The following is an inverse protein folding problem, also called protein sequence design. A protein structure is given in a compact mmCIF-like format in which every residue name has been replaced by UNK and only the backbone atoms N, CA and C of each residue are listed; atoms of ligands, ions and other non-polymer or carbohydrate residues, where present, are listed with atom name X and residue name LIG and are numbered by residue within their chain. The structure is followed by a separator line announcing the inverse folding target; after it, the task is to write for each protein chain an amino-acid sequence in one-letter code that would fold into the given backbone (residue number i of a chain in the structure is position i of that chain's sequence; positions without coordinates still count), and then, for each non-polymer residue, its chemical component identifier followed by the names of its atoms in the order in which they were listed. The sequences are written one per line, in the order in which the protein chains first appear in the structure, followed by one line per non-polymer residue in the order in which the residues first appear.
data_IF_173988515658
#
_entry.id   IF_173988515658
#
_cell.length_a   1.000
_cell.length_b   1.000
_cell.length_c   1.000
_cell.angle_alpha   90.00
_cell.angle_beta   90.00
_cell.angle_gamma   90.00
#
_symmetry.space_group_name_H-M   'P 1'
#
loop_
_entity.id
_entity.type
_entity.pdbx_description
1 polymer ?
#
# COMPACT_ATOMS: atom_id res chain seq x y z
N UNK A 1 4.66 13.08 -1.42
CA UNK A 1 2.85 13.31 -1.93
C UNK A 1 2.31 13.20 -0.79
N UNK A 2 2.91 12.11 0.48
CA UNK A 2 1.96 12.44 1.88
C UNK A 2 2.29 13.71 2.09
N UNK A 3 3.84 13.93 2.41
CA UNK A 3 3.92 15.29 2.42
C UNK A 3 4.13 16.63 1.94
N UNK A 4 3.97 16.20 0.41
CA UNK A 4 4.16 18.02 -0.43
C UNK A 4 3.24 16.82 -1.53
N UNK A 5 3.03 18.36 -2.62
CA UNK A 5 1.80 18.14 -3.07
C UNK A 5 1.92 17.41 -4.54
N UNK A 6 1.23 16.55 -5.10
CA UNK A 6 1.66 15.70 -6.25
C UNK A 6 2.11 15.88 -7.43
N UNK A 7 3.46 15.81 -7.93
CA UNK A 7 4.15 16.03 -9.50
C UNK A 7 3.04 16.34 -10.45
N UNK A 8 2.08 15.18 -10.26
CA UNK A 8 1.49 14.78 -11.35
C UNK A 8 0.40 16.38 -12.18
N UNK A 9 0.58 16.80 -13.30
CA UNK A 9 -0.33 17.72 -13.51
C UNK A 9 -1.59 17.81 -13.74
N UNK A 10 -2.62 18.65 -13.42
CA UNK A 10 -4.05 18.76 -13.78
C UNK A 10 -4.01 19.91 -14.26
N UNK A 11 -3.64 20.06 -15.69
CA UNK A 11 -4.33 21.23 -16.57
C UNK A 11 -5.90 21.89 -16.31
N UNK A 12 -5.90 23.14 -16.49
CA UNK A 12 -7.10 23.99 -16.33
C UNK A 12 -7.92 23.36 -17.09
N UNK A 13 -7.88 23.52 -18.57
CA UNK A 13 -8.88 22.95 -19.40
C UNK A 13 -9.18 21.67 -19.60
N UNK A 14 -10.20 21.17 -19.94
CA UNK A 14 -10.70 19.73 -19.63
C UNK A 14 -10.21 18.77 -20.70
N UNK A 15 -9.24 18.77 -21.82
CA UNK A 15 -9.29 18.37 -23.09
C UNK A 15 -7.36 18.12 -22.35
N UNK A 16 -7.15 19.12 -22.76
CA UNK A 16 -5.65 18.79 -21.40
C UNK A 16 -5.64 17.63 -20.29
N UNK A 17 -6.75 18.12 -19.25
CA UNK A 17 -6.72 17.02 -18.38
C UNK A 17 -7.09 15.65 -18.34
N UNK A 18 -7.64 15.78 -19.42
CA UNK A 18 -7.91 13.92 -19.80
C UNK A 18 -7.05 13.52 -20.77
N UNK A 19 -6.15 14.23 -21.41
CA UNK A 19 -5.14 13.64 -22.06
C UNK A 19 -3.85 13.65 -21.07
N UNK A 20 -3.42 14.63 -20.30
CA UNK A 20 -2.44 13.86 -19.02
C UNK A 20 -2.81 12.97 -17.95
N UNK A 21 -4.45 12.63 -17.66
CA UNK A 21 -4.42 11.66 -17.04
C UNK A 21 -4.55 10.27 -17.81
N UNK A 22 -4.71 10.42 -19.47
CA UNK A 22 -4.67 9.04 -19.95
C UNK A 22 -3.41 8.10 -20.43
N UNK A 23 -2.23 9.75 -20.33
CA UNK A 23 -0.69 9.51 -20.71
C UNK A 23 -0.55 8.99 -18.73
N UNK A 24 -1.23 9.46 -17.67
CA UNK A 24 -0.56 9.07 -16.61
C UNK A 24 -1.50 7.46 -16.12
N UNK A 25 -2.53 7.26 -16.68
CA UNK A 25 -2.83 5.70 -16.03
C UNK A 25 -2.03 4.67 -17.53
N UNK A 26 -2.15 5.11 -18.22
CA UNK A 26 -0.90 4.46 -19.16
C UNK A 26 -0.15 3.42 -18.72
N UNK A 27 0.96 4.84 -18.38
CA UNK A 27 2.16 4.86 -18.62
C UNK A 27 2.98 4.26 -17.05
N UNK A 28 1.81 5.27 -15.77
CA UNK A 28 2.26 5.06 -14.53
C UNK A 28 1.78 3.82 -13.51
N UNK A 29 0.46 3.67 -13.85
CA UNK A 29 0.03 2.65 -13.41
C UNK A 29 0.59 1.21 -13.62
N UNK A 30 0.82 0.24 -12.18
CA UNK A 30 0.98 -0.90 -12.96
C UNK A 30 0.19 -1.91 -13.40
N UNK A 31 1.36 -2.75 -14.41
CA UNK A 31 0.27 -3.64 -15.40
C UNK A 31 0.21 -4.85 -14.95
N UNK A 32 0.68 -5.64 -13.59
CA UNK A 32 0.86 -6.79 -13.70
C UNK A 32 0.15 -6.46 -11.99
N UNK A 33 -0.05 -5.36 -11.26
CA UNK A 33 -0.47 -5.29 -9.81
C UNK A 33 -1.78 -4.73 -9.86
N UNK A 34 -2.65 -5.05 -8.93
CA UNK A 34 -3.73 -4.00 -8.42
C UNK A 34 -3.71 -2.24 -8.80
N UNK A 35 -4.82 -1.80 -8.99
CA UNK A 35 -4.65 -0.06 -9.49
C UNK A 35 -3.83 0.64 -8.23
N UNK A 36 -2.90 1.60 -7.78
CA UNK A 36 -2.18 2.21 -7.06
C UNK A 36 -1.25 3.58 -7.48
N UNK A 37 -2.56 4.44 -6.79
CA UNK A 37 -2.01 6.11 -6.47
C UNK A 37 -0.45 5.80 -6.43
N UNK A 38 -0.41 5.47 -5.11
CA UNK A 38 0.83 5.62 -4.76
C UNK A 38 2.34 4.90 -5.75
N UNK A 39 1.73 3.40 -6.13
CA UNK A 39 2.95 3.06 -7.26
C UNK A 39 2.87 4.26 -8.13
N UNK A 40 1.56 4.14 -9.08
CA UNK A 40 1.71 5.23 -10.06
C UNK A 40 3.18 6.77 -9.62
N UNK A 41 3.03 6.85 -8.37
CA UNK A 41 4.04 8.05 -8.09
C UNK A 41 5.29 7.51 -8.02
N UNK A 42 5.30 5.97 -7.46
CA UNK A 42 6.59 5.76 -7.14
C UNK A 42 7.08 5.54 -8.61
N UNK A 43 6.61 5.03 -9.79
CA UNK A 43 6.87 4.98 -11.41
C UNK A 43 7.09 6.04 -11.60
N UNK A 44 6.21 6.96 -11.33
CA UNK A 44 6.92 8.49 -11.96
C UNK A 44 7.86 8.97 -11.70
N UNK A 45 8.14 8.81 -10.18
CA UNK A 45 9.72 9.33 -9.86
C UNK A 45 10.84 8.54 -10.33
N UNK A 46 10.69 7.39 -10.46
CA UNK A 46 11.67 6.59 -11.06
C UNK A 46 12.17 6.40 -12.53
N UNK A 47 11.15 6.74 -13.07
CA UNK A 47 11.00 7.18 -14.94
C UNK A 47 11.66 8.61 -15.08
N UNK A 48 11.47 9.59 -14.14
CA UNK A 48 11.70 11.02 -14.47
C UNK A 48 13.71 11.26 -13.59
N UNK A 49 14.13 10.21 -12.49
CA UNK A 49 14.92 9.62 -12.56
C UNK A 49 16.15 9.25 -13.02
N UNK A 50 15.40 8.90 -13.83
CA UNK A 50 15.98 7.78 -15.23
C UNK A 50 16.18 9.09 -16.34
N UNK A 51 15.46 9.96 -16.60
CA UNK A 51 15.48 10.71 -17.83
C UNK A 51 16.04 12.06 -17.19
N UNK A 52 16.24 12.20 -15.92
CA UNK A 52 17.33 12.81 -15.08
C UNK A 52 18.69 12.96 -15.43
N UNK A 53 18.79 11.55 -15.20
CA UNK A 53 20.47 10.64 -15.59
C UNK A 53 21.17 11.04 -16.59
N UNK A 54 19.97 11.11 -18.07
CA UNK A 54 20.08 11.05 -19.05
C UNK A 54 20.08 12.32 -19.61
N UNK A 55 19.38 13.37 -19.20
CA UNK A 55 19.83 15.00 -19.79
C UNK A 55 18.30 15.34 -20.18
N UNK A 56 17.15 14.22 -20.58
CA UNK A 56 16.26 14.17 -20.91
C UNK A 56 14.79 15.51 -19.97
N UNK A 57 14.97 15.42 -18.80
CA UNK A 57 13.84 15.62 -17.93
C UNK A 57 13.24 16.88 -18.30
N UNK A 58 13.30 17.94 -18.95
CA UNK A 58 12.25 18.59 -19.72
C UNK A 58 11.70 18.13 -20.91
N UNK A 59 12.08 17.51 -21.55
CA UNK A 59 11.03 16.97 -23.19
C UNK A 59 10.94 15.87 -22.13
N UNK A 60 11.18 14.89 -21.00
CA UNK A 60 10.23 14.08 -20.37
C UNK A 60 8.56 14.31 -19.62
N UNK A 61 9.09 15.20 -18.47
CA UNK A 61 8.09 16.18 -17.83
C UNK A 61 6.73 16.51 -18.55
N UNK A 62 7.46 17.32 -20.08
CA UNK A 62 6.43 17.75 -21.44
C UNK A 62 5.66 16.78 -21.73
N UNK A 63 5.64 15.54 -21.72
CA UNK A 63 5.16 14.57 -22.18
C UNK A 63 4.51 13.80 -21.20
N UNK A 64 5.03 13.57 -20.30
CA UNK A 64 4.39 12.95 -18.91
C UNK A 64 3.71 13.47 -18.02
N UNK A 65 3.59 14.62 -18.12
CA UNK A 65 2.50 15.87 -17.84
C UNK A 65 2.94 15.94 -16.12
N UNK A 66 4.65 16.13 -15.89
CA UNK A 66 5.28 16.12 -14.29
C UNK A 66 5.69 17.06 -14.05
N UNK A 67 4.95 17.67 -12.69
CA UNK A 67 6.35 18.97 -12.74
C UNK A 67 7.78 18.63 -11.86
N UNK A 68 8.50 19.25 -12.91
CA UNK A 68 9.71 19.15 -12.56
C UNK A 68 10.40 19.27 -10.98
N UNK A 69 10.33 20.33 -10.81
CA UNK A 69 10.43 21.33 -9.57
C UNK A 69 9.85 20.05 -8.41
N UNK A 70 8.76 19.75 -8.47
CA UNK A 70 8.11 19.08 -7.19
C UNK A 70 8.87 17.93 -7.67
N UNK A 71 9.05 17.01 -8.25
CA UNK A 71 10.18 15.74 -8.26
C UNK A 71 11.30 16.18 -7.74
N UNK A 72 12.29 17.27 -7.78
CA UNK A 72 13.20 17.66 -7.34
C UNK A 72 13.23 17.59 -5.56
N UNK A 73 12.01 18.35 -5.71
CA UNK A 73 11.68 17.99 -4.29
C UNK A 73 11.52 17.11 -3.00
N UNK A 74 10.69 15.98 -4.08
CA UNK A 74 10.57 14.57 -3.55
C UNK A 74 12.15 13.98 -3.36
N UNK A 75 13.02 14.17 -4.62
CA UNK A 75 14.27 13.33 -4.53
C UNK A 75 15.08 13.96 -3.54
N UNK A 76 15.31 15.59 -2.71
CA UNK A 76 15.71 16.05 -1.66
C UNK A 76 15.34 15.21 -0.64
N UNK A 77 13.56 15.65 -0.46
CA UNK A 77 13.12 14.64 0.96
C UNK A 77 13.89 13.45 0.90
N UNK A 78 13.45 12.62 -0.30
CA UNK A 78 13.97 10.89 0.05
C UNK A 78 15.36 10.74 0.34
N UNK A 79 15.96 11.65 -0.07
CA UNK A 79 17.90 11.89 0.52
C UNK A 79 17.93 12.01 1.71
N UNK A 80 17.39 13.36 2.33
CA UNK A 80 17.33 14.03 3.77
C UNK A 80 16.77 12.47 4.29
N UNK A 81 15.99 11.50 4.14
CA UNK A 81 14.86 10.65 4.99
C UNK A 81 15.93 9.33 4.94
N UNK A 82 16.33 9.04 3.78
CA UNK A 82 17.66 8.35 4.33
C UNK A 82 18.76 8.53 4.65
N UNK A 83 19.39 9.99 4.81
CA UNK A 83 20.79 10.25 5.53
C UNK A 83 20.27 9.94 7.36
N UNK A 84 18.97 10.28 7.83
CA UNK A 84 18.28 10.42 8.68
C UNK A 84 18.16 9.45 9.29
N UNK A 85 17.75 7.93 8.50
CA UNK A 85 17.64 6.68 8.80
C UNK A 85 18.98 5.55 8.81
N UNK A 86 19.69 6.65 8.22
CA UNK A 86 21.20 5.74 8.27
C UNK A 86 22.13 6.33 9.14
N UNK A 87 22.17 7.78 9.62
CA UNK A 87 22.25 8.43 10.57
C UNK A 87 22.24 7.44 12.06
N UNK A 88 20.55 7.44 12.44
CA UNK A 88 20.33 6.45 13.80
C UNK A 88 20.55 5.44 13.77
N UNK A 89 20.98 4.68 12.51
CA UNK A 89 21.55 3.45 12.66
C UNK A 89 20.12 2.13 12.00
N UNK A 90 19.16 2.62 11.24
CA UNK A 90 18.11 1.57 11.44
C UNK A 90 18.76 1.22 9.51
N UNK A 91 19.63 1.69 9.36
CA UNK A 91 20.06 0.38 7.86
C UNK A 91 21.13 -0.32 7.98
N UNK A 92 20.59 -1.54 7.90
CA UNK A 92 20.97 -2.68 7.89
C UNK A 92 21.65 -3.58 6.53
N UNK A 93 21.91 -4.22 5.97
CA UNK A 93 22.88 -5.33 5.07
C UNK A 93 22.19 -6.62 5.51
N UNK A 94 21.81 -7.10 4.29
CA UNK A 94 21.40 -8.79 4.79
C UNK A 94 21.95 -9.68 3.86
N UNK A 95 22.47 -10.89 3.69
CA UNK A 95 23.56 -11.63 3.31
C UNK A 95 21.92 -11.86 1.98
N UNK A 96 22.77 -11.99 1.31
CA UNK A 96 21.91 -12.38 -0.24
C UNK A 96 21.01 -13.64 -0.08
N UNK A 97 21.89 -14.20 0.82
CA UNK A 97 21.22 -15.58 0.93
C UNK A 97 19.99 -16.08 1.57
N UNK A 98 19.85 -15.02 2.37
CA UNK A 98 18.52 -14.60 3.55
C UNK A 98 17.38 -14.02 2.43
N UNK A 99 18.05 -12.88 2.17
CA UNK A 99 17.04 -12.25 1.11
C UNK A 99 17.95 -11.66 -0.25
N UNK A 100 17.21 -11.99 -1.26
CA UNK A 100 17.58 -10.84 -2.39
C UNK A 100 16.73 -9.62 -2.45
N UNK A 101 17.58 -8.63 -3.05
CA UNK A 101 16.97 -7.10 -3.33
C UNK A 101 15.55 -7.50 -4.13
N UNK A 102 15.51 -8.66 -5.03
CA UNK A 102 13.91 -8.43 -5.66
C UNK A 102 12.84 -8.87 -4.94
N UNK A 103 12.99 -9.48 -3.71
CA UNK A 103 12.34 -10.03 -2.96
C UNK A 103 11.79 -9.21 -1.96
N UNK A 104 12.88 -8.46 -1.73
CA UNK A 104 12.50 -7.33 -0.40
C UNK A 104 12.10 -5.66 -1.64
N UNK A 105 12.06 -6.03 -2.30
CA UNK A 105 11.31 -4.40 -2.78
C UNK A 105 10.27 -5.08 -3.80
N UNK A 106 9.06 -5.81 -3.95
CA UNK A 106 8.32 -6.28 -4.56
C UNK A 106 7.15 -5.37 -4.13
N UNK A 107 5.84 -5.21 -5.35
CA UNK A 107 5.08 -4.77 -5.06
C UNK A 107 4.21 -5.24 -3.62
N UNK A 108 3.88 -6.23 -3.58
CA UNK A 108 3.48 -6.53 -2.43
C UNK A 108 3.88 -6.39 -1.15
N UNK A 109 5.14 -6.35 -0.60
CA UNK A 109 5.78 -5.51 0.59
C UNK A 109 5.88 -4.37 0.51
N UNK A 110 6.00 -3.68 -0.39
CA UNK A 110 6.22 -2.19 -0.71
C UNK A 110 4.47 -1.58 -0.58
N UNK A 111 3.31 -2.35 -0.58
CA UNK A 111 2.11 -2.13 -0.46
C UNK A 111 1.55 -2.62 0.76
N UNK A 112 2.43 -3.33 1.39
CA UNK A 112 2.03 -3.77 2.95
C UNK A 112 2.73 -2.82 3.47
N UNK A 113 4.37 -2.48 3.45
CA UNK A 113 4.45 -1.19 4.25
C UNK A 113 4.13 0.12 4.33
N UNK A 114 3.81 0.47 3.00
CA UNK A 114 3.31 1.48 2.75
C UNK A 114 1.35 1.85 3.89
N UNK A 115 0.71 0.48 3.44
CA UNK A 115 -0.54 -0.16 4.97
C UNK A 115 0.01 0.38 5.94
N UNK A 116 1.29 -0.45 6.38
CA UNK A 116 1.92 -0.31 7.95
C UNK A 116 1.76 1.22 8.33
N UNK A 117 2.08 1.88 7.20
CA UNK A 117 2.30 3.35 7.79
C UNK A 117 1.12 4.48 7.46
N UNK A 118 -0.23 3.72 6.97
CA UNK A 118 -1.16 4.53 6.88
C UNK A 118 -2.41 4.12 7.38
N UNK A 119 -2.40 2.41 8.31
CA UNK A 119 -3.22 2.26 9.32
C UNK A 119 -3.32 3.35 10.25
N UNK A 120 -4.23 3.64 10.55
CA UNK A 120 -5.88 2.69 10.61
C UNK A 120 -6.88 2.80 9.61
N UNK A 121 -6.51 4.34 8.29
CA UNK A 121 -6.51 4.31 7.24
C UNK A 121 -7.15 2.92 6.05
N UNK A 122 -8.02 2.25 6.17
CA UNK A 122 -8.59 0.95 5.73
C UNK A 122 -9.65 0.90 5.30
N UNK A 123 -10.43 1.02 3.67
CA UNK A 123 -11.69 0.28 3.61
C UNK A 123 -12.04 -1.02 3.18
N UNK A 124 -12.72 -1.65 3.02
CA UNK A 124 -13.43 -2.68 2.53
C UNK A 124 -14.34 -2.29 1.10
N UNK A 125 -13.95 -3.19 0.10
CA UNK A 125 -14.51 -3.20 -1.37
C UNK A 125 -15.63 -4.48 -1.10
N UNK A 126 -17.19 -4.00 -1.32
CA UNK A 126 -18.43 -4.71 -1.36
C UNK A 126 -18.83 -4.86 -2.10
N UNK A 127 -19.50 -6.29 -2.90
CA UNK A 127 -20.53 -5.59 -4.21
C UNK A 127 -21.89 -4.91 -4.07
N UNK A 128 -22.01 -4.81 -5.30
CA UNK A 128 -23.40 -4.15 -5.36
C UNK A 128 -24.54 -5.28 -4.87
N UNK A 129 -25.18 -4.79 -3.94
CA UNK A 129 -26.40 -5.42 -3.17
C UNK A 129 -27.07 -6.72 -4.50
N UNK A 130 -27.11 -5.86 -5.85
CA UNK A 130 -27.83 -6.57 -6.92
C UNK A 130 -26.50 -7.15 -7.58
N UNK A 131 -26.69 -8.42 -7.87
CA UNK A 131 -25.95 -9.47 -8.25
C UNK A 131 -25.55 -9.22 -9.34
N UNK A 132 -26.64 -8.58 -10.42
CA UNK A 132 -26.48 -7.92 -11.93
C UNK A 132 -25.75 -6.75 -12.07
N UNK A 133 -25.72 -5.70 -11.19
CA UNK A 133 -25.13 -4.72 -11.27
C UNK A 133 -23.00 -4.90 -11.39
N UNK A 134 -22.52 -4.24 -12.28
CA UNK A 134 -21.47 -4.29 -12.33
C UNK A 134 -20.83 -3.64 -11.39
N UNK A 135 -21.10 -3.22 -10.27
CA UNK A 135 -20.64 -1.95 -9.36
C UNK A 135 -20.10 -2.72 -8.19
N UNK A 136 -19.21 -1.56 -7.31
CA UNK A 136 -18.55 -1.98 -5.79
C UNK A 136 -19.10 -0.89 -5.24
N UNK A 137 -18.56 -1.47 -3.75
CA UNK A 137 -19.33 0.14 -2.96
C UNK A 137 -18.03 0.08 -2.16
N UNK A 138 -17.36 1.36 -1.73
CA UNK A 138 -16.36 1.34 -0.29
C UNK A 138 -16.77 1.38 0.79
N UNK A 139 -16.25 0.71 1.71
CA UNK A 139 -16.93 1.54 3.09
C UNK A 139 -15.57 1.05 3.76
N UNK A 140 -15.62 2.40 5.20
CA UNK A 140 -14.91 2.14 6.10
C UNK A 140 -15.52 3.04 7.34
N UNK A 141 -15.93 1.19 7.81
CA UNK A 141 -17.08 1.29 9.30
C UNK A 141 -18.41 1.56 8.43
N UNK A 142 -19.24 2.02 8.63
CA UNK A 142 -20.40 2.60 8.34
C UNK A 142 -20.21 3.74 7.19
N UNK A 143 -19.40 4.46 6.76
CA UNK A 143 -19.11 5.49 6.10
C UNK A 143 -18.53 4.84 4.74
N UNK A 144 -20.25 5.05 3.63
CA UNK A 144 -19.86 4.96 2.26
C UNK A 144 -18.98 5.36 1.74
N UNK A 145 -17.96 5.60 0.95
CA UNK A 145 -17.13 5.88 0.07
C UNK A 145 -17.07 5.67 -1.35
N UNK A 146 -16.05 6.58 -2.11
CA UNK A 146 -16.05 6.42 -3.37
C UNK A 146 -14.72 6.94 -3.71
N UNK A 147 -14.06 6.81 -4.86
CA UNK A 147 -12.61 7.04 -5.57
C UNK A 147 -13.07 8.04 -5.85
N UNK A 148 -12.01 8.99 -5.50
CA UNK A 148 -12.24 10.59 -6.34
C UNK A 148 -11.93 10.68 -7.48
N UNK A 149 -12.60 11.47 -8.06
CA UNK A 149 -11.91 11.81 -9.74
C UNK A 149 -11.20 12.03 -10.27
N UNK A 150 -10.07 12.52 -9.33
CA UNK A 150 -8.81 12.73 -9.81
C UNK A 150 -7.76 11.98 -9.10
N UNK A 151 -7.92 10.05 -8.65
CA UNK A 151 -7.36 9.43 -8.33
C UNK A 151 -7.22 8.81 -9.60
N UNK A 152 -6.43 8.04 -9.86
CA UNK A 152 -5.74 7.42 -11.19
C UNK A 152 -6.35 5.72 -11.07
N UNK A 153 -6.73 5.57 -9.49
CA UNK A 153 -7.83 4.23 -9.67
C UNK A 153 -9.20 4.64 -10.02
N UNK A 154 -9.52 5.89 -9.78
CA UNK A 154 -10.74 5.82 -10.77
C UNK A 154 -11.29 5.70 -12.11
N UNK A 155 -12.53 5.24 -12.28
CA UNK A 155 -12.76 4.39 -13.21
C UNK A 155 -12.13 2.96 -14.03
N UNK A 156 -11.28 2.45 -12.76
CA UNK A 156 -10.94 1.13 -13.21
C UNK A 156 -11.76 -0.08 -12.74
N UNK A 157 -13.42 0.57 -12.20
CA UNK A 157 -13.81 -0.41 -12.21
C UNK A 157 -13.96 -1.86 -12.17
N UNK A 158 -13.78 -1.86 -14.12
CA UNK A 158 -13.31 -3.45 -14.37
C UNK A 158 -13.12 -4.18 -13.81
N UNK A 159 -11.16 -3.75 -13.06
CA UNK A 159 -10.18 -3.95 -12.49
C UNK A 159 -10.62 -4.63 -10.90
N UNK A 160 -11.96 -4.04 -10.48
CA UNK A 160 -11.78 -3.86 -9.42
C UNK A 160 -13.36 -4.94 -8.91
N UNK A 161 -14.20 -5.51 -9.97
CA UNK A 161 -14.73 -6.31 -10.30
C UNK A 161 -15.02 -7.59 -9.35
N UNK A 162 -15.34 -8.31 -9.12
CA UNK A 162 -15.10 -9.72 -8.34
C UNK A 162 -14.18 -9.11 -7.51
N UNK A 163 -13.26 -8.04 -6.81
CA UNK A 163 -12.41 -7.95 -5.71
C UNK A 163 -13.35 -8.69 -4.45
N UNK A 164 -14.44 -7.96 -4.44
CA UNK A 164 -15.17 -8.34 -3.31
C UNK A 164 -15.40 -9.85 -2.86
N UNK A 165 -15.61 -10.53 -3.61
CA UNK A 165 -15.40 -11.98 -3.25
C UNK A 165 -14.30 -12.46 -3.23
N UNK A 166 -13.24 -11.83 -2.83
CA UNK A 166 -11.69 -12.56 -2.81
C UNK A 166 -11.40 -12.26 -1.21
N UNK A 167 -10.74 -12.34 -0.60
CA UNK A 167 -9.77 -11.80 0.26
C UNK A 167 -8.87 -10.78 -0.16
N UNK A 168 -8.75 -10.46 -1.29
CA UNK A 168 -7.91 -8.95 -1.89
C UNK A 168 -8.81 -8.14 -1.88
N UNK A 169 -10.20 -7.44 -0.95
CA UNK A 169 -10.63 -6.63 -0.94
C UNK A 169 -10.59 -5.34 -0.22
N UNK A 170 -9.47 -5.19 0.22
CA UNK A 170 -8.93 -4.18 0.83
C UNK A 170 -8.29 -2.66 0.24
N UNK A 171 -8.48 -1.51 0.50
CA UNK A 171 -7.92 -0.71 0.33
C UNK A 171 -7.00 0.17 1.52
N UNK A 172 -5.90 0.80 1.09
CA UNK A 172 -5.76 1.43 2.21
C UNK A 172 -5.67 3.17 1.40
N UNK A 173 -5.59 4.24 2.35
CA UNK A 173 -5.73 5.57 1.57
C UNK A 173 -5.40 6.71 3.07
N UNK A 174 -4.70 7.71 2.50
CA UNK A 174 -4.03 8.55 3.10
C UNK A 174 -5.27 10.02 3.70
N UNK A 175 -5.37 10.06 2.21
CA UNK A 175 -6.67 11.13 2.18
C UNK A 175 -8.15 11.02 2.29
N UNK A 176 -9.32 11.24 3.20
CA UNK A 176 -10.58 10.84 2.97
C UNK A 176 -10.66 12.56 2.84
N UNK A 177 -11.74 13.16 1.94
CA UNK A 177 -12.42 14.69 1.85
C UNK A 177 -14.37 13.93 1.52
N UNK A 178 -14.35 15.26 2.38
CA UNK A 178 -16.08 15.10 1.94
C UNK A 178 -16.47 16.82 1.23
N UNK A 179 -17.35 16.04 0.14
CA UNK A 179 -17.62 17.17 -0.86
C UNK A 179 -19.06 17.18 -0.74
N UNK A 180 -19.50 17.01 -2.15
CA UNK A 180 -20.72 15.86 -2.23
C UNK A 180 -20.91 14.42 -1.73
N UNK A 181 -20.18 13.74 -1.67
CA UNK A 181 -19.99 12.52 -0.94
C UNK A 181 -18.83 12.25 -0.22
N UNK A 182 -18.51 11.54 0.31
CA UNK A 182 -17.23 11.10 0.81
C UNK A 182 -16.25 10.36 -0.08
N UNK A 183 -15.41 10.39 -0.70
CA UNK A 183 -13.94 10.69 -1.34
C UNK A 183 -13.16 10.06 -1.15
N UNK A 184 -12.21 8.85 -1.41
CA UNK A 184 -10.62 8.30 -1.43
C UNK A 184 -10.41 9.23 -1.86
N UNK A 185 -9.25 10.32 -1.91
CA UNK A 185 -8.28 10.95 -2.52
C UNK A 185 -7.14 10.57 -3.65
N UNK A 186 -6.72 8.95 -2.93
CA UNK A 186 -5.82 8.79 -3.18
C UNK A 186 -5.90 7.23 -2.69
N UNK A 187 -5.75 5.98 -3.13
CA UNK A 187 -5.76 4.33 -2.95
C UNK A 187 -4.77 3.42 -3.16
N UNK A 188 -4.70 2.51 -2.39
CA UNK A 188 -4.02 1.22 -2.85
C UNK A 188 -4.53 -0.11 -2.62
N UNK A 189 -4.47 -1.21 -3.49
CA UNK A 189 -5.28 -2.00 -3.08
C UNK A 189 -4.33 -3.26 -2.14
N UNK A 190 -4.92 -3.70 -1.33
CA UNK A 190 -3.97 -4.72 -0.92
C UNK A 190 -4.04 -5.92 -0.70
N UNK A 191 -2.88 -7.08 -0.31
CA UNK A 191 -3.72 -8.31 -0.46
C UNK A 191 -3.78 -8.65 1.13
N UNK A 192 -4.61 -9.48 1.27
CA UNK A 192 -4.87 -10.48 2.49
C UNK A 192 -3.44 -10.37 3.61
N UNK A 193 -2.64 -11.19 3.02
CA UNK A 193 -1.38 -10.97 3.69
C UNK A 193 -0.69 -9.47 4.81
N UNK A 194 -0.96 -8.28 3.85
CA UNK A 194 -0.58 -7.28 4.13
C UNK A 194 -1.81 -6.60 5.52
N UNK A 195 -2.90 -7.04 5.63
CA UNK A 195 -3.76 -7.14 6.42
C UNK A 195 -3.87 -8.02 7.72
N UNK A 196 -3.53 -8.76 7.33
CA UNK A 196 -3.34 -10.45 8.62
C UNK A 196 -1.77 -9.36 8.98
N UNK A 197 -0.47 -9.07 8.67
CA UNK A 197 0.34 -9.00 9.39
C UNK A 197 0.23 -7.52 10.29
N UNK A 198 -0.07 -6.60 9.51
CA UNK A 198 0.00 -5.33 9.88
C UNK A 198 -1.08 -4.54 10.66
N UNK A 199 -2.37 -5.10 10.06
CA UNK A 199 -3.92 -4.95 10.19
C UNK A 199 -3.90 -4.75 11.78
N UNK A 200 -4.32 -4.14 12.61
CA UNK A 200 -4.81 -4.10 14.41
C UNK A 200 -3.78 -4.03 15.04
N UNK A 201 -3.91 -4.40 16.12
CA UNK A 201 -2.89 -4.68 17.26
C UNK A 201 -2.20 -5.98 16.98
N UNK A 202 -0.90 -6.05 17.36
CA UNK A 202 -0.32 -7.76 17.69
C UNK A 202 -0.96 -8.80 17.90
N UNK A 203 -1.56 -8.34 19.57
CA UNK A 203 -2.09 -9.53 20.02
C UNK A 203 -3.97 -9.35 19.34
N UNK A 204 -4.40 -8.62 18.51
CA UNK A 204 -6.14 -8.25 18.05
C UNK A 204 -6.41 -9.10 16.85
N UNK A 205 -5.82 -10.28 17.08
CA UNK A 205 -6.28 -11.27 16.08
C UNK A 205 -7.64 -12.29 16.89
N UNK A 206 -8.77 -11.74 16.41
CA UNK A 206 -9.58 -12.66 16.88
C UNK A 206 -9.67 -14.13 16.27
N UNK A 207 -9.50 -14.91 16.68
CA UNK A 207 -9.85 -16.41 15.75
C UNK A 207 -11.43 -16.84 16.23
N UNK A 208 -12.13 -16.95 14.99
CA UNK A 208 -13.54 -17.37 14.98
C UNK A 208 -13.45 -18.91 14.25
N UNK A 209 -13.70 -20.12 14.92
CA UNK A 209 -13.14 -21.32 14.42
C UNK A 209 -14.43 -21.51 14.21
N UNK A 210 -15.43 -21.75 14.34
CA UNK A 210 -17.16 -22.15 14.05
C UNK A 210 -17.05 -21.25 12.83
N UNK A 211 -16.59 -19.53 12.65
CA UNK A 211 -17.02 -18.91 10.90
C UNK A 211 -15.70 -19.40 9.92
N UNK A 212 -14.58 -19.85 10.98
CA UNK A 212 -13.43 -19.87 9.56
C UNK A 212 -12.83 -19.01 9.45
N UNK A 213 -13.36 -17.29 10.22
CA UNK A 213 -12.82 -16.50 9.96
C UNK A 213 -11.99 -15.70 11.17
N UNK A 214 -10.97 -14.72 10.69
CA UNK A 214 -10.01 -14.29 12.01
C UNK A 214 -10.88 -12.70 11.25
N UNK A 215 -11.20 -12.10 12.49
CA UNK A 215 -11.46 -10.57 12.73
C UNK A 215 -10.08 -9.84 13.44
N UNK A 216 -9.83 -9.00 12.53
CA UNK A 216 -8.80 -8.35 12.61
C UNK A 216 -8.99 -6.58 13.22
N UNK A 217 -8.85 -6.11 14.22
CA UNK A 217 -8.87 -4.73 14.81
C UNK A 217 -7.90 -4.01 16.04
N UNK A 218 -7.92 -2.81 16.11
CA UNK A 218 -7.56 -1.87 17.17
C UNK A 218 -8.31 -2.11 18.96
N UNK A 219 -8.71 -1.92 19.44
CA UNK A 219 -9.01 -1.43 20.65
C UNK A 219 -9.73 -0.59 20.68
N UNK A 220 -9.64 0.67 20.06
CA UNK A 220 -10.04 1.90 19.56
C UNK A 220 -10.87 2.07 18.52
N UNK A 221 -10.86 0.74 17.82
CA UNK A 221 -11.82 0.57 16.42
C UNK A 221 -13.09 0.31 16.55
N UNK A 222 -14.22 0.55 16.07
CA UNK A 222 -15.52 0.30 16.46
C UNK A 222 -16.31 -1.14 15.23
N UNK A 223 -15.23 -1.39 14.63
CA UNK A 223 -14.98 -2.09 13.26
C UNK A 223 -14.00 -3.27 13.48
N UNK A 224 -14.31 -4.33 13.08
CA UNK A 224 -13.05 -5.75 12.73
C UNK A 224 -13.58 -5.90 11.24
N UNK A 225 -11.73 -6.29 10.74
CA UNK A 225 -12.14 -6.46 9.15
C UNK A 225 -11.94 -8.37 9.56
N UNK A 226 -12.90 -8.58 8.62
CA UNK A 226 -13.02 -10.41 9.01
C UNK A 226 -12.62 -10.76 7.69
N UNK A 227 -11.36 -11.66 7.49
CA UNK A 227 -10.81 -12.65 6.57
C UNK A 227 -11.27 -13.91 7.03
N UNK A 228 -11.45 -14.61 5.68
CA UNK A 228 -11.19 -16.11 5.86
C UNK A 228 -9.94 -16.69 6.03
N UNK A 229 -9.84 -17.50 7.29
CA UNK A 229 -8.27 -18.40 7.33
C UNK A 229 -8.66 -19.09 8.20
N UNK A 230 -7.50 -20.17 7.90
CA UNK A 230 -7.67 -21.56 8.77
C UNK A 230 -7.22 -21.17 9.91
N UNK A 231 -8.20 -21.32 11.33
CA UNK A 231 -7.75 -21.21 12.46
C UNK A 231 -6.41 -21.43 12.73
N UNK A 232 -5.77 -22.57 12.50
CA UNK A 232 -3.75 -22.79 12.53
C UNK A 232 -3.20 -21.58 12.17
N UNK A 233 -3.51 -21.15 10.94
CA UNK A 233 -3.03 -20.15 10.21
C UNK A 233 -3.21 -19.12 10.85
N UNK A 234 -4.11 -18.60 11.57
CA UNK A 234 -4.62 -17.41 12.26
C UNK A 234 -3.70 -17.37 13.71
N UNK A 235 -2.97 -18.61 14.32
CA UNK A 235 -2.75 -18.64 15.41
C UNK A 235 -1.03 -18.27 14.88
N UNK A 236 -0.62 -19.16 14.16
CA UNK A 236 0.72 -18.43 13.81
C UNK A 236 1.13 -17.66 13.24
N UNK A 237 0.38 -16.47 12.70
CA UNK A 237 0.39 -15.28 11.97
C UNK A 237 0.53 -14.14 13.33
N UNK A 238 -0.67 -14.73 14.69
CA UNK A 238 -0.86 -13.69 15.45
C UNK A 238 0.80 -14.26 16.27
N UNK A 239 1.78 -15.24 16.39
CA UNK A 239 2.63 -15.68 17.28
C UNK A 239 3.69 -14.74 16.24
N UNK A 240 3.83 -14.73 15.16
CA UNK A 240 4.41 -14.22 14.06
C UNK A 240 4.47 -12.79 14.64
N UNK A 241 3.44 -12.50 14.38
CA UNK A 241 3.28 -10.51 14.99
C UNK A 241 3.62 -9.90 16.35
N UNK A 242 3.74 -10.94 17.43
CA UNK A 242 4.23 -11.15 18.50
C UNK A 242 6.04 -11.07 18.34
N UNK A 243 6.51 -11.91 17.66
CA UNK A 243 7.67 -11.92 17.45
C UNK A 243 8.43 -10.74 16.92
N UNK A 244 7.63 -10.40 15.54
CA UNK A 244 8.40 -9.13 14.87
C UNK A 244 8.44 -7.42 15.87
N UNK A 245 7.22 -7.74 16.41
CA UNK A 245 6.81 -6.48 17.34
C UNK A 245 8.27 -6.22 18.75
N UNK A 246 8.53 -7.70 18.94
CA UNK A 246 9.46 -7.85 19.59
C UNK A 246 10.68 -7.29 18.87
N UNK A 247 10.83 -7.77 17.61
CA UNK A 247 12.09 -7.19 16.97
C UNK A 247 12.33 -5.48 16.77
N UNK A 248 11.14 -5.25 16.07
CA UNK A 248 10.69 -3.80 16.46
C UNK A 248 10.97 -3.14 17.59
N UNK A 249 10.71 -3.32 19.14
CA UNK A 249 10.82 -2.64 20.27
C UNK A 249 12.61 -2.77 20.70
N UNK A 250 12.94 -4.35 20.15
CA UNK A 250 14.52 -3.77 20.17
C UNK A 250 15.22 -2.67 19.69
N UNK A 251 14.91 -2.92 18.58
CA UNK A 251 15.23 -2.00 17.05
C UNK A 251 15.20 -0.26 18.08
N UNK A 252 14.02 0.09 18.22
CA UNK A 252 13.74 1.21 18.72
C UNK A 252 14.39 1.99 19.96
N UNK A 253 14.83 0.48 20.65
CA UNK A 253 15.00 1.03 21.94
C UNK A 253 16.86 1.25 21.28
N UNK A 254 17.19 0.54 20.61
CA UNK A 254 18.67 0.54 20.49
C UNK A 254 18.69 0.06 18.36
N UNK A 255 18.78 1.34 17.94
CA UNK A 255 18.65 1.16 16.58
C UNK A 255 19.51 0.78 15.85
N UNK A 256 21.01 0.59 16.79
CA UNK A 256 22.51 0.07 15.94
C UNK A 256 22.45 -1.46 17.17
N UNK A 257 21.75 -1.83 17.48
CA UNK A 257 21.74 -3.06 18.23
C UNK A 257 21.48 -4.11 16.59
N UNK A 258 22.50 -4.92 16.28
CA UNK A 258 22.71 -5.76 15.36
C UNK A 258 21.72 -6.61 15.42
N UNK A 259 20.95 -6.91 14.04
CA UNK A 259 19.51 -8.01 14.46
C UNK A 259 20.53 -9.72 14.52
N UNK A 260 19.94 -10.68 15.42
CA UNK A 260 20.25 -11.54 15.82
C UNK A 260 19.56 -12.31 14.57
N UNK A 261 19.85 -14.18 14.30
CA UNK A 261 19.50 -15.13 13.32
C UNK A 261 18.23 -15.19 13.71
N UNK A 262 17.28 -15.21 15.26
CA UNK A 262 16.57 -15.26 15.36
C UNK A 262 15.30 -13.91 14.88
N UNK A 263 15.89 -12.82 14.82
CA UNK A 263 15.67 -11.52 14.44
C UNK A 263 15.35 -11.51 12.83
N UNK A 264 16.45 -12.39 12.03
CA UNK A 264 16.41 -12.07 10.58
C UNK A 264 15.27 -12.98 10.43
N UNK A 265 15.23 -14.53 10.91
CA UNK A 265 14.11 -15.70 10.41
C UNK A 265 12.33 -15.29 10.57
N UNK A 266 12.67 -14.37 11.90
CA UNK A 266 11.26 -13.43 11.56
C UNK A 266 11.06 -12.52 10.62
N UNK A 267 11.81 -11.38 10.25
CA UNK A 267 11.86 -10.81 8.64
C UNK A 267 11.66 -11.09 7.75
N UNK A 268 12.24 -12.72 7.82
CA UNK A 268 12.34 -13.58 6.45
C UNK A 268 11.26 -14.21 5.93
N UNK A 269 10.57 -14.78 7.60
CA UNK A 269 8.90 -15.16 7.44
C UNK A 269 8.02 -13.71 6.97
N UNK A 270 8.09 -12.42 7.66
CA UNK A 270 7.00 -11.56 6.73
C UNK A 270 7.62 -11.42 5.08
N UNK A 271 8.56 -11.58 4.69
CA UNK A 271 8.97 -11.09 3.67
C UNK A 271 8.20 -12.55 2.27
N UNK A 272 8.74 -13.77 3.14
CA UNK A 272 8.39 -14.95 2.64
C UNK A 272 6.53 -14.68 2.61
N UNK A 273 5.77 -14.69 3.62
CA UNK A 273 4.07 -14.52 3.83
C UNK A 273 3.61 -13.15 2.54
N UNK A 274 4.15 -12.33 3.08
CA UNK A 274 3.61 -10.80 1.46
C UNK A 274 3.93 -11.32 0.39
N UNK A 275 5.39 -11.81 0.35
CA UNK A 275 5.07 -12.31 -1.58
C UNK A 275 4.64 -13.52 -1.48
N UNK A 276 4.13 -14.42 -1.07
CA UNK A 276 2.72 -15.81 -1.20
C UNK A 276 1.37 -14.75 -1.70
N UNK A 277 1.53 -14.99 -2.91
CA UNK A 277 0.73 -14.87 -3.83
C UNK A 277 -0.78 -16.05 -3.54
N UNK A 278 -1.92 -15.59 -2.61
CA UNK A 278 -2.97 -16.64 -2.40
C UNK A 278 -3.33 -17.26 -3.93
N UNK A 279 -2.88 -18.00 -4.71
CA UNK A 279 -3.57 -18.90 -5.34
C UNK A 279 -5.01 -19.44 -5.19
N UNK A 280 -5.58 -18.76 -5.88
CA UNK A 280 -7.36 -18.83 -5.73
C UNK A 280 -7.69 -20.67 -5.01
N UNK A 281 -8.36 -20.06 -3.53
CA UNK A 281 -9.48 -21.18 -3.61
C UNK A 281 -10.81 -20.86 -3.57
#
# INVERSE_FOLDING_TARGET
TLSHRSPLLTPFSDQKRAAARAVHCAELLPKDAPPSDHFALNTAYTRWEEARSQRQTDSFCRKSWINHQVMQTIRDLRADLVDSLRSDGFVETYPKEELTKQEVNSPQITAALLFAGLYPNVARVEGTRNPNDKGFTIYAGDELLRIHPGSLCHGRGDLLNGLHRTNSRWVCYHTKMKTSQIFLRDCTFLTPNALLLFGGDSGAIAVHPGERCVALGSTSERHWHCLHLAPRHAATIRQLRYAFDGVLRRKALDPRRPLTPEDRSVIVAYVAILNCTETEA
#
